data_IF_575328216041
#
_entry.id   IF_575328216041
#
_cell.length_a   1.000
_cell.length_b   1.000
_cell.length_c   1.000
_cell.angle_alpha   90.00
_cell.angle_beta   90.00
_cell.angle_gamma   90.00
#
_symmetry.space_group_name_H-M   'P 1'
#
loop_
_entity.id
_entity.type
_entity.pdbx_description
1 polymer ?
#
# COMPACT_ATOMS: atom_id res chain seq x y z
N UNK A 1 21.97 10.40 -14.37
CA UNK A 1 20.68 10.44 -14.55
C UNK A 1 19.99 9.51 -14.29
N UNK A 2 20.38 7.98 -14.36
CA UNK A 2 19.38 7.16 -13.71
C UNK A 2 19.01 6.74 -12.01
N UNK A 3 20.49 7.21 -11.52
CA UNK A 3 19.51 7.88 -10.14
C UNK A 3 18.98 8.02 -9.36
N UNK A 4 18.87 9.42 -10.03
CA UNK A 4 17.87 10.69 -9.81
C UNK A 4 16.62 10.26 -10.14
N UNK A 5 16.21 9.36 -11.34
CA UNK A 5 15.42 9.24 -11.66
C UNK A 5 14.75 8.18 -11.00
N UNK A 6 15.50 7.49 -10.15
CA UNK A 6 14.82 5.71 -9.46
C UNK A 6 14.63 6.86 -7.57
N UNK A 7 15.36 7.83 -7.48
CA UNK A 7 14.85 8.61 -6.17
C UNK A 7 13.90 9.13 -6.72
N UNK A 8 13.60 9.85 -7.76
CA UNK A 8 12.36 10.66 -7.96
C UNK A 8 11.35 9.88 -8.10
N UNK A 9 11.03 8.77 -8.18
CA UNK A 9 9.88 7.67 -8.61
C UNK A 9 8.89 8.08 -8.11
N UNK A 10 7.75 9.04 -7.76
CA UNK A 10 7.38 8.95 -6.87
C UNK A 10 6.04 8.24 -6.13
N UNK A 11 6.30 7.17 -7.20
CA UNK A 11 5.05 6.11 -6.32
C UNK A 11 5.50 5.36 -4.87
N UNK A 12 7.27 5.61 -4.67
CA UNK A 12 7.58 4.66 -3.94
C UNK A 12 8.29 5.68 -2.89
N UNK A 13 7.86 6.94 -3.08
CA UNK A 13 8.55 8.11 -2.52
C UNK A 13 8.17 8.75 -0.69
N UNK A 14 6.40 7.96 -0.29
CA UNK A 14 6.44 8.17 0.87
C UNK A 14 6.27 7.09 1.38
N UNK A 15 5.59 5.77 0.98
CA UNK A 15 4.82 4.17 1.33
C UNK A 15 4.90 3.88 -0.05
N UNK A 16 4.98 4.09 -1.22
CA UNK A 16 4.59 2.95 -1.76
C UNK A 16 5.47 1.56 -1.38
N UNK A 17 5.53 0.86 -2.76
CA UNK A 17 6.51 -0.48 -2.66
C UNK A 17 7.70 -0.24 -2.66
N UNK A 18 8.64 -0.62 -1.62
CA UNK A 18 10.25 -0.72 -2.10
C UNK A 18 11.18 -1.10 -3.10
N UNK A 19 10.86 -0.73 -4.31
CA UNK A 19 11.20 -1.62 -5.28
C UNK A 19 12.98 -1.67 -5.39
N UNK A 20 13.62 -2.91 -5.57
CA UNK A 20 15.14 -2.66 -5.92
C UNK A 20 15.65 -2.23 -6.98
N UNK A 21 16.85 -1.67 -6.63
CA UNK A 21 16.79 -0.88 -8.07
C UNK A 21 17.35 -1.82 -9.60
N UNK A 22 17.44 -3.12 -9.25
CA UNK A 22 17.99 -3.89 -10.38
C UNK A 22 16.74 -4.52 -10.83
N UNK A 23 15.47 -3.97 -10.19
CA UNK A 23 14.21 -4.29 -11.18
C UNK A 23 13.31 -2.77 -11.58
N UNK A 24 13.57 -1.93 -10.51
CA UNK A 24 13.02 -0.88 -10.94
C UNK A 24 13.73 -0.08 -12.59
N UNK A 25 15.35 0.38 -12.18
CA UNK A 25 16.10 0.93 -12.89
C UNK A 25 15.78 0.46 -14.54
N UNK A 26 15.97 -0.72 -15.08
CA UNK A 26 15.67 -1.12 -16.10
C UNK A 26 14.14 -0.81 -17.17
N UNK A 27 13.47 -0.65 -15.85
CA UNK A 27 12.00 -0.17 -16.68
C UNK A 27 11.89 1.82 -16.50
N UNK A 28 12.69 1.88 -15.67
CA UNK A 28 12.98 3.61 -16.26
C UNK A 28 13.81 3.42 -17.20
N UNK A 29 14.96 2.96 -17.62
CA UNK A 29 15.39 3.37 -18.88
C UNK A 29 15.03 2.76 -19.76
N UNK A 30 14.16 2.07 -20.07
CA UNK A 30 13.16 1.56 -21.47
C UNK A 30 12.02 2.64 -21.71
N UNK A 31 11.54 3.01 -20.03
CA UNK A 31 10.32 4.15 -20.19
C UNK A 31 9.97 4.52 -21.53
N UNK A 32 8.86 4.04 -21.99
CA UNK A 32 8.36 4.96 -22.94
C UNK A 32 7.09 4.80 -22.94
N UNK A 33 6.12 6.00 -22.78
CA UNK A 33 4.99 5.66 -22.60
C UNK A 33 3.93 5.39 -23.77
N UNK A 34 3.36 4.46 -23.55
CA UNK A 34 2.49 3.87 -24.15
C UNK A 34 0.97 4.12 -23.83
N UNK A 35 0.16 4.42 -24.46
CA UNK A 35 -1.43 4.28 -24.21
C UNK A 35 -1.46 2.87 -24.13
N UNK A 36 -1.50 1.89 -23.21
CA UNK A 36 -2.16 0.63 -23.18
C UNK A 36 -3.63 0.44 -21.91
N UNK A 37 -4.89 0.23 -22.70
CA UNK A 37 -6.09 0.05 -22.14
C UNK A 37 -5.79 -0.62 -21.22
N UNK A 38 -5.71 -1.89 -21.10
CA UNK A 38 -5.53 -3.24 -20.48
C UNK A 38 -5.06 -2.91 -18.86
N UNK A 39 -3.79 -2.11 -19.31
CA UNK A 39 -2.93 -1.66 -18.45
C UNK A 39 -3.51 -0.55 -17.34
N UNK A 40 -4.16 0.22 -17.68
CA UNK A 40 -5.14 1.66 -16.99
C UNK A 40 -6.85 0.88 -16.20
N UNK A 41 -7.30 0.08 -16.87
CA UNK A 41 -8.24 -0.59 -16.19
C UNK A 41 -7.74 -1.77 -15.14
N UNK A 42 -6.74 -2.34 -15.27
CA UNK A 42 -5.90 -2.62 -13.91
C UNK A 42 -5.79 -1.83 -13.06
N UNK A 43 -4.65 -0.59 -12.99
CA UNK A 43 -4.04 0.18 -12.55
C UNK A 43 -5.45 0.88 -11.96
N UNK A 44 -6.64 1.43 -12.66
CA UNK A 44 -7.41 1.96 -12.17
C UNK A 44 -8.17 0.90 -11.01
N UNK A 45 -8.33 -0.26 -11.16
CA UNK A 45 -8.96 -1.57 -10.08
C UNK A 45 -8.13 -1.46 -8.81
N UNK A 46 -6.54 -1.37 -9.11
CA UNK A 46 -5.64 -1.06 -8.00
C UNK A 46 -5.82 0.19 -7.48
N UNK A 47 -6.47 1.53 -7.88
CA UNK A 47 -6.52 2.64 -6.91
C UNK A 47 -7.64 2.84 -6.23
N UNK A 48 -8.92 2.25 -7.11
CA UNK A 48 -10.25 2.34 -6.60
C UNK A 48 -10.32 1.07 -5.35
N UNK A 49 -9.29 0.18 -5.02
CA UNK A 49 -9.10 -0.78 -3.84
C UNK A 49 -8.41 -0.07 -3.28
N UNK A 50 -7.18 0.94 -3.27
CA UNK A 50 -6.56 1.28 -2.19
C UNK A 50 -7.49 2.59 -1.55
N UNK A 51 -8.05 2.99 -2.51
CA UNK A 51 -9.16 4.35 -2.14
C UNK A 51 -9.77 4.07 -0.80
N UNK A 52 -10.59 2.72 -0.92
CA UNK A 52 -11.53 1.94 -0.54
C UNK A 52 -10.80 1.59 0.65
N UNK A 53 -9.70 1.20 0.63
CA UNK A 53 -9.13 0.73 2.00
C UNK A 53 -8.78 2.26 3.14
N UNK A 54 -8.16 3.38 2.15
CA UNK A 54 -7.85 4.33 3.03
C UNK A 54 -9.14 4.65 3.64
N UNK A 55 -9.95 5.22 2.53
CA UNK A 55 -10.97 6.21 3.25
C UNK A 55 -11.95 5.44 3.49
N UNK A 56 -12.82 4.23 3.25
CA UNK A 56 -13.75 3.64 3.52
C UNK A 56 -13.75 2.63 4.92
N UNK A 57 -11.93 2.13 5.22
CA UNK A 57 -11.69 1.38 6.39
C UNK A 57 -11.13 2.18 7.19
N UNK A 58 -9.43 2.36 7.18
CA UNK A 58 -8.73 3.52 7.90
C UNK A 58 -9.34 4.56 8.76
N UNK A 59 -10.21 5.41 7.66
CA UNK A 59 -10.12 6.87 7.91
C UNK A 59 -11.48 6.57 9.13
N UNK A 60 -12.26 5.91 8.89
CA UNK A 60 -13.54 5.18 9.52
C UNK A 60 -12.58 4.68 11.30
N UNK A 61 -11.97 3.46 10.75
CA UNK A 61 -11.22 3.09 12.01
C UNK A 61 -10.83 3.63 12.87
N UNK A 62 -9.86 5.76 12.03
CA UNK A 62 -9.65 6.07 13.25
C UNK A 62 -10.81 7.00 13.96
N UNK A 63 -11.81 7.63 13.51
CA UNK A 63 -13.10 7.74 13.71
C UNK A 63 -13.56 7.13 14.80
N UNK A 64 -14.12 6.16 15.30
CA UNK A 64 -14.02 5.02 16.24
C UNK A 64 -13.31 4.63 16.97
N UNK A 65 -11.93 4.48 17.26
CA UNK A 65 -10.99 4.96 18.25
C UNK A 65 -11.20 5.92 18.91
N UNK A 66 -11.39 6.92 18.95
CA UNK A 66 -11.29 8.38 19.40
C UNK A 66 -12.76 8.30 20.41
N UNK A 67 -13.54 7.54 20.01
CA UNK A 67 -14.80 7.08 20.59
C UNK A 67 -14.72 6.39 21.56
N UNK A 68 -13.48 6.29 22.66
CA UNK A 68 -13.84 5.09 23.87
C UNK A 68 -12.62 5.50 24.90
N UNK A 69 -12.46 6.87 24.94
CA UNK A 69 -11.31 7.03 26.32
C UNK A 69 -11.66 6.04 27.48
N UNK A 70 -11.55 4.72 27.84
CA UNK A 70 -12.17 3.82 28.69
C UNK A 70 -11.07 3.28 29.56
N UNK A 71 -11.03 3.41 30.85
CA UNK A 71 -10.61 2.10 31.71
C UNK A 71 -10.97 1.09 31.69
N UNK A 72 -11.94 1.00 30.93
CA UNK A 72 -12.91 -0.78 30.92
C UNK A 72 -11.19 -1.34 29.53
N UNK A 73 -11.20 -2.75 30.32
CA UNK A 73 -9.52 -3.46 29.54
C UNK A 73 -10.29 -3.59 28.44
N UNK A 74 -11.32 -4.01 28.29
CA UNK A 74 -12.34 -4.88 27.09
C UNK A 74 -12.17 -3.93 25.61
N UNK A 75 -12.28 -2.64 26.22
CA UNK A 75 -12.47 -1.71 25.20
C UNK A 75 -10.97 -1.23 24.91
N UNK A 76 -10.16 -1.12 25.56
CA UNK A 76 -8.38 -0.66 25.61
C UNK A 76 -8.00 -2.02 24.56
N UNK A 77 -8.40 -3.45 24.76
CA UNK A 77 -8.00 -4.18 23.87
C UNK A 77 -8.82 -3.75 21.87
N UNK A 78 -10.20 -3.73 22.46
CA UNK A 78 -10.83 -3.49 21.27
C UNK A 78 -9.89 -2.27 19.69
N UNK A 79 -9.86 -1.20 20.85
CA UNK A 79 -9.12 -0.02 20.28
C UNK A 79 -7.72 -0.13 19.97
N UNK A 80 -6.70 -1.52 20.52
CA UNK A 80 -5.47 -1.66 20.41
C UNK A 80 -5.55 -2.19 18.93
N UNK A 81 -6.92 -3.38 18.98
CA UNK A 81 -7.33 -4.25 17.93
C UNK A 81 -7.35 -3.31 16.53
N UNK A 82 -8.36 -2.33 16.41
CA UNK A 82 -9.06 -1.40 15.79
C UNK A 82 -7.54 -0.13 15.43
N UNK A 83 -6.74 -0.05 16.27
CA UNK A 83 -5.16 0.51 15.99
C UNK A 83 -4.76 0.29 15.05
N UNK A 84 -4.39 -1.19 15.13
CA UNK A 84 -3.44 -2.60 14.25
C UNK A 84 -4.25 -2.40 12.96
N UNK A 85 -5.83 -2.46 12.50
CA UNK A 85 -6.23 -2.75 11.14
C UNK A 85 -6.13 -1.21 10.41
N UNK A 86 -6.20 -0.32 11.23
CA UNK A 86 -6.12 0.90 11.11
C UNK A 86 -4.79 1.33 10.27
N UNK A 87 -3.84 1.02 10.91
CA UNK A 87 -2.20 1.43 10.30
C UNK A 87 -2.56 -0.12 9.12
N UNK A 88 -2.71 -0.76 8.96
CA UNK A 88 -2.47 -1.96 7.88
C UNK A 88 -3.42 -1.37 6.41
N UNK A 89 -4.77 -0.73 6.96
CA UNK A 89 -5.74 -0.45 5.46
C UNK A 89 -4.81 0.93 5.32
N UNK A 90 -4.31 1.81 6.11
CA UNK A 90 -3.81 3.14 5.56
C UNK A 90 -2.79 2.62 5.18
N UNK A 91 -1.66 2.06 5.56
CA UNK A 91 -0.62 1.67 4.31
C UNK A 91 -0.86 0.67 3.24
N UNK A 92 -1.49 -0.39 3.25
CA UNK A 92 -1.75 -1.57 2.40
C UNK A 92 -2.87 -0.31 1.04
N UNK A 93 -3.97 0.62 1.58
CA UNK A 93 -4.49 1.54 0.72
C UNK A 93 -3.31 2.50 -0.04
N UNK A 94 -2.46 3.23 0.18
CA UNK A 94 -1.08 3.80 -0.17
C UNK A 94 -0.96 3.03 -0.84
N UNK A 95 0.28 1.41 -0.93
CA UNK A 95 0.74 0.67 -1.43
C UNK A 95 -0.13 0.41 -2.94
N UNK A 96 -1.41 0.14 -2.46
CA UNK A 96 -2.44 0.01 -3.61
C UNK A 96 -2.21 0.61 -4.73
N UNK A 97 -2.69 1.76 -4.54
CA UNK A 97 -2.52 3.49 -5.16
C UNK A 97 -1.11 3.46 -6.14
N UNK A 98 -0.63 3.49 -4.78
CA UNK A 98 1.25 3.27 -6.08
C UNK A 98 1.36 2.48 -6.69
N UNK A 99 0.65 1.39 -6.83
CA UNK A 99 0.74 0.30 -7.70
C UNK A 99 -0.19 0.69 -8.77
N UNK A 100 -1.32 0.93 -8.59
CA UNK A 100 -1.91 0.96 -9.50
C UNK A 100 -1.82 2.30 -10.30
N UNK A 101 -1.11 3.47 -10.00
CA UNK A 101 -0.76 4.25 -10.82
C UNK A 101 0.93 3.96 -11.72
N UNK A 102 1.68 3.44 -10.90
CA UNK A 102 2.75 2.49 -11.92
C UNK A 102 2.26 1.80 -12.70
N UNK A 103 1.14 0.89 -12.57
CA UNK A 103 0.61 0.17 -13.46
C UNK A 103 0.27 0.52 -14.57
N UNK A 104 -0.43 2.14 -14.62
CA UNK A 104 -1.19 2.57 -15.51
C UNK A 104 0.22 3.48 -16.49
N UNK A 105 1.06 3.59 -15.65
CA UNK A 105 2.10 4.52 -16.52
C UNK A 105 3.12 3.12 -17.04
N UNK A 106 2.11 2.07 -16.88
CA UNK A 106 3.27 0.54 -17.78
C UNK A 106 4.63 0.28 -16.66
N UNK A 107 4.75 0.73 -15.72
CA UNK A 107 5.64 0.03 -14.42
C UNK A 107 5.24 -0.99 -13.50
N UNK A 108 5.66 -1.85 -13.41
CA UNK A 108 5.40 -3.09 -12.56
C UNK A 108 6.45 -2.73 -11.60
N UNK A 109 5.50 -2.78 -10.28
CA UNK A 109 6.05 -2.52 -8.99
C UNK A 109 5.53 -4.07 -8.28
N UNK A 110 6.49 -4.52 -6.58
CA UNK A 110 5.95 -5.60 -6.19
C UNK A 110 4.82 -5.20 -5.19
N UNK A 111 4.06 -6.26 -4.67
CA UNK A 111 3.04 -6.34 -4.25
C UNK A 111 3.75 -6.30 -2.62
N UNK A 112 3.45 -5.20 -1.90
CA UNK A 112 4.18 -4.50 -0.74
C UNK A 112 3.16 -5.98 0.39
N UNK A 113 1.92 -5.80 0.27
CA UNK A 113 1.43 -7.04 1.48
C UNK A 113 0.59 -7.78 1.22
N UNK A 114 0.90 -9.06 1.27
CA UNK A 114 -0.12 -10.12 0.93
C UNK A 114 -0.41 -11.25 2.43
N UNK A 115 -1.37 -9.70 2.75
CA UNK A 115 -2.68 -10.76 3.50
C UNK A 115 -1.95 -10.97 4.77
N UNK A 116 -1.21 -10.22 5.53
CA UNK A 116 -0.63 -10.40 6.62
C UNK A 116 -1.01 -11.30 8.24
N UNK A 117 -2.38 -10.65 8.39
CA UNK A 117 -2.85 -11.20 9.19
C UNK A 117 -3.72 -12.42 9.38
N UNK A 118 -3.47 -12.88 7.81
CA UNK A 118 -3.46 -14.59 7.84
C UNK A 118 -2.63 -15.23 7.76
N UNK A 119 -1.42 -15.16 8.46
CA UNK A 119 -0.13 -15.79 8.34
C UNK A 119 -0.14 -16.54 9.51
N UNK A 120 0.15 -17.75 9.93
CA UNK A 120 0.09 -18.75 10.98
C UNK A 120 1.36 -18.37 12.06
N UNK A 121 2.24 -17.86 11.91
CA UNK A 121 3.20 -17.28 12.59
C UNK A 121 4.23 -16.16 12.48
N UNK A 122 4.73 -15.58 13.46
CA UNK A 122 5.23 -14.11 13.46
C UNK A 122 6.36 -13.92 12.13
N UNK A 123 7.13 -15.01 12.00
CA UNK A 123 8.13 -15.17 11.38
C UNK A 123 7.27 -14.92 9.52
N UNK A 124 6.21 -15.36 9.47
CA UNK A 124 5.42 -15.45 8.27
C UNK A 124 4.87 -14.42 8.22
N UNK A 125 4.08 -13.59 9.08
CA UNK A 125 3.62 -12.43 9.41
C UNK A 125 4.36 -11.13 8.75
N UNK A 126 5.75 -11.36 9.66
CA UNK A 126 6.50 -9.95 8.63
C UNK A 126 6.82 -10.16 7.04
N UNK A 127 7.13 -11.27 6.62
CA UNK A 127 7.31 -11.87 5.11
C UNK A 127 6.13 -11.13 4.60
N UNK A 128 4.66 -11.51 5.11
CA UNK A 128 4.10 -10.91 4.45
C UNK A 128 3.54 -9.18 4.56
N UNK A 129 4.52 -8.45 5.57
CA UNK A 129 4.19 -7.36 6.07
C UNK A 129 5.34 -6.39 5.39
N UNK A 130 4.68 -5.46 4.02
CA UNK A 130 6.04 -4.22 3.09
C UNK A 130 7.38 -5.51 2.91
#
# INVERSE_FOLDING_TARGET
MTTLNFAGFFPQIVAGPIERREVLIPQLERFRFRWDKSAVEVGLTWIILGLFFKRCLADNLAVMALVHPGTNPFLVWLDTLMFGFRIYFDFCGYSLMALGVACCLGIQLTLNFRSPYCSTNLADFWRCWH
#
